data_IF_618513316666
#
_entry.id   IF_618513316666
#
_cell.length_a   1.000
_cell.length_b   1.000
_cell.length_c   1.000
_cell.angle_alpha   90.00
_cell.angle_beta   90.00
_cell.angle_gamma   90.00
#
_symmetry.space_group_name_H-M   'P 1'
#
loop_
_entity.id
_entity.type
_entity.pdbx_description
1 polymer ?
#
# COMPACT_ATOMS: atom_id res chain seq x y z
N UNK A 1 1.65 6.69 10.33
CA UNK A 1 2.36 7.74 10.70
C UNK A 1 1.86 8.61 11.05
N UNK A 2 2.41 9.52 11.79
CA UNK A 2 1.14 11.15 11.60
C UNK A 2 0.38 11.68 10.76
N UNK A 3 0.48 10.96 9.49
CA UNK A 3 0.18 11.30 8.11
C UNK A 3 -1.26 10.46 8.06
N UNK A 4 -1.34 10.13 8.88
CA UNK A 4 -2.89 9.25 8.78
C UNK A 4 -3.73 9.65 10.28
N UNK A 5 -3.14 10.24 10.99
CA UNK A 5 -3.95 10.82 12.31
C UNK A 5 -4.77 11.91 11.62
N UNK A 6 -6.09 11.46 11.84
CA UNK A 6 -7.47 12.67 12.16
C UNK A 6 -6.47 13.67 12.74
N UNK A 7 -6.73 15.05 12.24
CA UNK A 7 -6.90 16.18 13.15
C UNK A 7 -8.39 16.85 13.33
N UNK A 8 -8.47 17.66 14.02
CA UNK A 8 -9.74 18.39 14.88
C UNK A 8 -10.48 19.47 12.79
N UNK A 9 -9.26 19.42 12.00
CA UNK A 9 -9.12 20.47 11.16
C UNK A 9 -9.49 19.21 9.65
N UNK A 10 -9.01 17.83 9.79
CA UNK A 10 -8.93 17.01 9.06
C UNK A 10 -8.55 15.90 8.93
N UNK A 11 -9.92 15.04 8.51
CA UNK A 11 -9.70 13.77 8.09
C UNK A 11 -8.30 13.05 7.87
N UNK A 12 -8.13 11.82 8.26
CA UNK A 12 -7.27 11.14 8.51
C UNK A 12 -7.07 10.78 6.90
N UNK A 13 -5.51 10.67 6.06
CA UNK A 13 -5.84 10.87 4.54
C UNK A 13 -5.31 9.54 4.31
N UNK A 14 -6.04 8.57 3.54
CA UNK A 14 -6.33 7.46 3.56
C UNK A 14 -5.05 6.82 2.25
N UNK A 15 -4.31 5.57 3.26
CA UNK A 15 -3.37 5.01 2.13
C UNK A 15 -3.93 3.92 1.41
N UNK A 16 -4.49 4.20 0.04
CA UNK A 16 -5.02 3.39 -0.83
C UNK A 16 -3.33 3.12 -1.51
N UNK A 17 -3.12 1.64 -1.26
CA UNK A 17 -2.79 1.10 -2.58
C UNK A 17 -3.77 0.01 -3.72
N UNK A 18 -4.05 0.64 -4.60
CA UNK A 18 -5.01 -0.09 -5.22
C UNK A 18 -3.78 -1.35 -6.49
N UNK A 19 -4.44 -2.56 -6.21
CA UNK A 19 -3.79 -3.54 -6.82
C UNK A 19 -4.86 -4.25 -8.00
N UNK A 20 -5.00 -4.22 -8.98
CA UNK A 20 -5.20 -4.87 -10.16
C UNK A 20 -5.22 -6.24 -9.85
N UNK A 21 -6.29 -7.43 -9.67
CA UNK A 21 -6.28 -9.10 -9.34
C UNK A 21 -5.72 -9.49 -10.35
N UNK A 22 -5.80 -8.94 -11.38
CA UNK A 22 -5.89 -9.81 -12.51
C UNK A 22 -4.87 -9.14 -13.63
N UNK A 23 -3.32 -9.59 -13.44
CA UNK A 23 -2.25 -9.76 -13.89
C UNK A 23 -1.59 -10.76 -14.18
N UNK A 24 -0.67 -11.02 -15.04
CA UNK A 24 0.62 -11.66 -15.06
C UNK A 24 1.47 -11.01 -13.87
N UNK A 25 2.33 -12.05 -13.29
CA UNK A 25 3.46 -11.53 -12.05
C UNK A 25 4.69 -10.95 -12.97
N UNK A 26 5.05 -9.73 -11.98
CA UNK A 26 5.98 -8.53 -13.02
C UNK A 26 7.31 -8.78 -12.33
N UNK A 27 8.17 -8.86 -13.04
CA UNK A 27 10.11 -9.02 -12.47
C UNK A 27 9.87 -8.29 -11.07
N UNK A 28 10.81 -8.59 -10.30
CA UNK A 28 10.72 -7.43 -9.33
C UNK A 28 12.13 -6.24 -9.76
N UNK A 29 12.93 -6.53 -10.63
CA UNK A 29 13.85 -5.40 -11.24
C UNK A 29 12.49 -4.72 -12.38
N UNK A 30 11.24 -4.74 -12.51
CA UNK A 30 10.81 -3.86 -12.87
C UNK A 30 10.42 -2.61 -12.32
N UNK A 31 10.92 -1.85 -12.88
CA UNK A 31 11.17 -0.38 -12.66
C UNK A 31 9.13 0.38 -12.13
N UNK A 32 8.95 -0.23 -11.43
CA UNK A 32 7.57 0.27 -11.00
C UNK A 32 7.21 1.98 -10.97
N UNK A 33 6.79 2.35 -11.90
CA UNK A 33 6.39 3.76 -12.53
C UNK A 33 6.06 4.44 -11.57
N UNK A 34 6.98 5.53 -10.92
CA UNK A 34 6.97 6.60 -9.92
C UNK A 34 7.53 6.56 -8.87
N UNK A 35 8.68 7.64 -8.49
CA UNK A 35 9.15 7.77 -7.18
C UNK A 35 8.97 6.99 -6.12
N UNK A 36 7.47 6.52 -5.75
CA UNK A 36 6.63 5.87 -4.43
C UNK A 36 6.34 4.66 -5.01
N UNK A 37 6.52 3.86 -5.78
CA UNK A 37 6.18 2.03 -6.18
C UNK A 37 7.16 0.89 -5.98
N UNK A 38 6.52 0.13 -5.91
CA UNK A 38 6.80 -1.14 -5.46
C UNK A 38 6.70 -2.20 -6.07
N UNK A 39 7.39 -3.65 -6.51
CA UNK A 39 7.11 -5.03 -6.88
C UNK A 39 7.02 -5.49 -5.40
N UNK A 40 6.17 -6.28 -4.83
CA UNK A 40 6.13 -7.63 -3.73
C UNK A 40 6.78 -8.49 -4.61
N UNK A 41 7.26 -9.48 -3.32
CA UNK A 41 8.23 -10.61 -3.56
C UNK A 41 7.14 -11.74 -4.64
N UNK A 42 6.13 -11.35 -4.88
CA UNK A 42 5.18 -12.51 -5.48
C UNK A 42 5.10 -11.84 -6.95
N UNK A 43 5.48 -10.86 -7.14
CA UNK A 43 5.05 -10.48 -8.76
C UNK A 43 4.16 -9.28 -8.61
N UNK A 44 3.29 -8.64 -7.97
CA UNK A 44 2.29 -7.20 -7.28
C UNK A 44 2.80 -5.87 -7.76
N UNK A 45 2.18 -5.21 -8.86
CA UNK A 45 2.54 -4.04 -8.80
C UNK A 45 1.85 -3.01 -7.82
N UNK A 46 2.65 -2.39 -7.22
CA UNK A 46 1.89 -1.33 -5.95
C UNK A 46 2.68 0.29 -6.00
N UNK A 47 1.79 1.20 -6.42
CA UNK A 47 1.41 2.56 -7.05
C UNK A 47 1.86 3.61 -5.44
N UNK A 48 2.45 2.87 -4.47
CA UNK A 48 2.64 3.21 -2.77
C UNK A 48 4.15 3.42 -2.84
N UNK A 49 4.43 4.04 -1.70
CA UNK A 49 6.53 3.67 -1.27
C UNK A 49 6.21 1.68 -0.55
N UNK A 50 7.33 1.20 -1.03
CA UNK A 50 7.19 -0.16 -0.06
C UNK A 50 7.20 -0.22 1.75
N UNK A 51 5.91 -0.42 2.06
CA UNK A 51 5.76 -0.88 3.61
C UNK A 51 7.19 -0.62 4.42
N UNK A 52 7.63 -1.93 3.83
CA UNK A 52 8.69 -2.39 4.44
C UNK A 52 9.92 -1.88 4.73
N UNK A 53 10.17 -0.55 3.99
CA UNK A 53 11.08 0.51 3.98
C UNK A 53 10.75 1.57 4.91
N UNK A 54 8.90 1.93 5.20
CA UNK A 54 9.13 2.80 5.73
C UNK A 54 9.02 3.34 7.53
N UNK A 55 9.41 1.92 8.15
CA UNK A 55 9.79 1.88 9.46
C UNK A 55 8.66 2.61 10.07
N UNK A 56 7.57 2.39 10.09
CA UNK A 56 6.07 2.57 10.75
C UNK A 56 5.56 1.05 11.31
N UNK A 57 5.18 1.24 12.68
CA UNK A 57 3.89 0.22 12.91
C UNK A 57 2.67 0.04 12.46
N UNK A 58 2.49 -1.13 11.98
CA UNK A 58 1.26 -1.36 10.94
C UNK A 58 0.33 -1.97 12.14
N UNK A 59 -0.70 -1.81 11.74
CA UNK A 59 -2.27 -2.81 12.06
C UNK A 59 -2.87 -2.75 11.09
N UNK A 60 -2.95 -4.40 10.70
CA UNK A 60 -3.69 -5.14 10.22
C UNK A 60 -5.03 -5.49 10.24
N UNK A 61 -6.04 -5.21 9.84
CA UNK A 61 -7.30 -5.51 10.30
C UNK A 61 -8.32 -6.37 9.12
N UNK A 62 -8.52 -7.28 9.55
CA UNK A 62 -9.27 -7.95 8.20
C UNK A 62 -10.94 -7.96 9.34
N UNK A 63 -11.70 -7.30 8.20
CA UNK A 63 -13.19 -7.03 8.28
C UNK A 63 -13.95 -7.94 7.72
N UNK A 64 -14.22 -9.24 8.30
CA UNK A 64 -14.98 -10.63 7.37
C UNK A 64 -15.98 -9.95 7.99
N UNK A 65 -17.18 -9.13 7.10
CA UNK A 65 -18.40 -9.00 7.06
C UNK A 65 -19.39 -10.78 6.71
N UNK A 66 -20.01 -11.29 7.85
CA UNK A 66 -20.71 -12.36 7.59
C UNK A 66 -22.18 -12.33 7.43
N UNK A 67 -22.92 -12.58 6.49
CA UNK A 67 -24.33 -12.73 6.07
C UNK A 67 -24.90 -14.04 6.35
#
# INVERSE_FOLDING_TARGET
GPEHAATAQAPARPSYCKLPIFHAPQLPDWAAPGNDSYISADGHSFACPNPNNLRQAFHVIFVLDRY
#
